data_IF_054414362143
#
_entry.id   IF_054414362143
#
_cell.length_a   1.000
_cell.length_b   1.000
_cell.length_c   1.000
_cell.angle_alpha   90.00
_cell.angle_beta   90.00
_cell.angle_gamma   90.00
#
_symmetry.space_group_name_H-M   'P 1'
#
loop_
_entity.id
_entity.type
_entity.pdbx_description
1 polymer ?
#
# COMPACT_ATOMS: atom_id res chain seq x y z
N UNK A 1 -4.35 -65.84 -7.68
CA UNK A 1 -4.54 -66.52 -6.16
C UNK A 1 -3.10 -65.72 -5.97
N UNK A 2 -2.83 -64.64 -5.78
CA UNK A 2 -1.73 -64.10 -4.65
C UNK A 2 -1.26 -64.85 -3.07
N UNK A 3 -0.01 -64.65 -2.91
CA UNK A 3 0.67 -64.93 -1.86
C UNK A 3 0.07 -64.09 -0.72
N UNK A 4 -0.97 -64.30 0.40
CA UNK A 4 -1.04 -63.16 1.16
C UNK A 4 -0.30 -62.91 2.11
N UNK A 5 1.36 -63.72 2.21
CA UNK A 5 2.80 -62.72 2.58
C UNK A 5 2.95 -61.53 1.75
N UNK A 6 2.78 -61.89 0.64
CA UNK A 6 2.94 -60.57 -0.61
C UNK A 6 2.41 -59.13 -0.44
N UNK A 7 0.68 -59.70 -0.36
CA UNK A 7 -0.45 -58.63 -0.15
C UNK A 7 -0.05 -58.12 1.10
N UNK A 8 0.06 -58.76 2.23
CA UNK A 8 0.62 -58.00 3.61
C UNK A 8 1.19 -56.88 3.67
N UNK A 9 2.63 -57.43 2.97
CA UNK A 9 3.75 -56.69 2.88
C UNK A 9 3.42 -55.59 1.71
N UNK A 10 2.94 -55.89 0.76
CA UNK A 10 2.36 -54.65 0.33
C UNK A 10 1.47 -53.28 1.47
N UNK A 11 0.63 -53.89 1.66
CA UNK A 11 -0.08 -53.17 2.44
C UNK A 11 0.94 -52.04 3.23
N UNK A 12 1.09 -53.25 4.18
CA UNK A 12 2.68 -52.13 5.00
C UNK A 12 3.18 -51.25 4.53
N UNK A 13 4.02 -51.75 3.44
CA UNK A 13 4.91 -50.84 2.47
C UNK A 13 3.90 -49.60 2.42
N UNK A 14 2.73 -49.62 1.80
CA UNK A 14 1.65 -47.86 1.32
C UNK A 14 1.31 -47.53 2.88
N UNK A 15 1.81 -48.18 3.63
CA UNK A 15 1.22 -47.45 5.01
C UNK A 15 2.33 -46.63 5.70
N UNK A 16 3.80 -47.43 5.51
CA UNK A 16 4.94 -47.03 6.12
C UNK A 16 5.01 -45.38 5.08
N UNK A 17 4.79 -45.42 3.73
CA UNK A 17 4.95 -44.52 3.29
C UNK A 17 3.85 -43.40 3.19
N UNK A 18 2.69 -43.20 3.67
CA UNK A 18 1.64 -42.44 3.66
C UNK A 18 2.18 -42.22 5.28
N UNK A 19 3.01 -42.80 6.18
CA UNK A 19 3.84 -42.03 7.48
C UNK A 19 4.66 -41.21 7.22
N UNK A 20 5.09 -41.56 6.00
CA UNK A 20 6.17 -40.73 6.14
C UNK A 20 5.74 -39.38 5.21
N UNK A 21 5.18 -39.93 4.65
CA UNK A 21 4.50 -38.28 3.97
C UNK A 21 3.89 -37.49 4.62
N UNK A 22 3.58 -37.43 5.47
CA UNK A 22 2.48 -36.85 6.71
C UNK A 22 3.62 -36.55 7.72
N UNK A 23 4.53 -37.20 7.99
CA UNK A 23 5.70 -37.14 8.70
C UNK A 23 6.36 -35.47 8.36
N UNK A 24 6.73 -35.66 6.75
CA UNK A 24 7.19 -35.15 6.22
C UNK A 24 6.79 -33.17 6.16
N UNK A 25 4.93 -33.50 5.82
CA UNK A 25 4.16 -32.54 5.74
C UNK A 25 4.39 -31.68 7.13
N UNK A 26 4.09 -32.29 8.25
CA UNK A 26 4.23 -31.92 9.31
C UNK A 26 5.31 -31.40 9.62
N UNK A 27 7.00 -31.60 9.18
CA UNK A 27 7.87 -31.18 9.45
C UNK A 27 7.79 -29.77 8.83
N UNK A 28 7.27 -29.59 7.54
CA UNK A 28 7.60 -28.41 6.59
C UNK A 28 6.28 -27.88 7.36
N UNK A 29 5.46 -28.00 7.85
CA UNK A 29 4.21 -26.88 8.54
C UNK A 29 5.34 -26.19 9.65
N UNK A 30 5.88 -27.28 10.54
CA UNK A 30 6.50 -26.53 11.73
C UNK A 30 7.58 -25.31 11.41
N UNK A 31 8.55 -25.84 9.86
CA UNK A 31 9.10 -25.12 9.63
C UNK A 31 8.89 -23.68 8.94
N UNK A 32 7.92 -23.73 8.29
CA UNK A 32 7.21 -22.72 7.68
C UNK A 32 6.98 -21.64 8.69
N UNK A 33 6.06 -22.32 9.81
CA UNK A 33 5.16 -21.83 11.10
C UNK A 33 6.87 -20.95 12.19
N UNK A 34 8.07 -21.83 12.12
CA UNK A 34 8.97 -21.01 12.70
C UNK A 34 9.94 -19.77 12.08
N UNK A 35 9.75 -20.16 10.60
CA UNK A 35 10.40 -18.84 9.79
C UNK A 35 9.23 -17.67 10.20
N UNK A 36 7.78 -17.84 10.05
CA UNK A 36 7.03 -16.97 10.38
C UNK A 36 7.19 -15.97 11.98
N UNK A 37 6.93 -17.14 12.58
CA UNK A 37 7.50 -16.19 14.14
C UNK A 37 8.86 -15.64 13.98
N UNK A 38 9.86 -15.90 12.77
CA UNK A 38 11.52 -15.12 13.38
C UNK A 38 11.73 -14.45 12.38
N UNK A 39 10.88 -14.39 11.02
CA UNK A 39 11.06 -13.35 10.22
C UNK A 39 10.22 -12.32 9.98
N UNK A 40 8.86 -13.33 9.54
CA UNK A 40 7.71 -12.96 8.65
C UNK A 40 6.86 -11.67 9.28
N UNK A 41 6.10 -12.49 10.69
CA UNK A 41 5.70 -11.41 11.58
C UNK A 41 6.16 -10.29 12.18
N UNK A 42 7.67 -10.51 12.43
CA UNK A 42 8.32 -9.12 12.80
C UNK A 42 8.41 -7.93 12.01
N UNK A 43 8.73 -8.45 10.46
CA UNK A 43 8.72 -7.59 9.22
C UNK A 43 7.78 -7.05 9.11
N UNK A 44 6.60 -7.56 9.13
CA UNK A 44 5.30 -7.20 9.24
C UNK A 44 4.81 -6.11 10.15
N UNK A 45 5.25 -7.03 11.41
CA UNK A 45 4.81 -5.68 12.32
C UNK A 45 5.53 -4.32 12.52
N UNK A 46 7.30 -4.28 11.93
CA UNK A 46 7.63 -2.96 12.01
C UNK A 46 7.23 -2.47 10.41
N UNK A 47 6.59 -2.77 9.47
CA UNK A 47 5.84 -1.99 8.21
C UNK A 47 5.01 -1.57 8.35
N UNK A 48 3.90 -2.33 9.15
CA UNK A 48 2.73 -1.57 10.02
C UNK A 48 2.77 -0.83 11.20
N UNK A 49 3.71 -0.81 11.58
CA UNK A 49 4.04 0.51 13.13
C UNK A 49 4.21 1.58 11.96
N UNK A 50 5.41 1.59 11.20
CA UNK A 50 6.34 2.32 10.31
C UNK A 50 5.06 3.30 9.77
N UNK A 51 3.71 2.91 9.16
CA UNK A 51 2.96 3.14 8.62
C UNK A 51 2.33 3.78 9.21
N UNK A 52 2.04 3.68 10.39
CA UNK A 52 0.98 3.91 11.43
C UNK A 52 1.71 5.04 11.77
N UNK A 53 3.05 5.39 12.21
CA UNK A 53 3.78 6.69 12.55
C UNK A 53 3.50 7.95 11.30
N UNK A 54 3.92 7.14 10.19
CA UNK A 54 3.47 7.88 8.76
C UNK A 54 2.07 8.70 8.98
N UNK A 55 1.22 7.75 8.82
CA UNK A 55 -0.26 8.08 8.79
C UNK A 55 -0.50 9.40 9.43
N UNK A 56 -0.10 9.18 10.72
CA UNK A 56 -0.30 10.19 11.62
C UNK A 56 0.34 11.53 11.83
N UNK A 57 1.74 11.72 11.25
CA UNK A 57 2.30 12.65 10.82
C UNK A 57 1.55 13.11 9.60
N UNK A 58 1.19 12.34 8.85
CA UNK A 58 0.43 12.99 7.23
C UNK A 58 -1.09 13.38 7.67
N UNK A 59 -1.80 13.12 9.13
CA UNK A 59 -2.87 13.45 9.08
C UNK A 59 -2.81 14.94 9.79
N UNK A 60 -1.81 14.66 10.30
CA UNK A 60 -1.54 16.45 10.98
C UNK A 60 -1.18 17.19 10.02
N UNK A 61 0.08 16.98 9.35
CA UNK A 61 0.58 18.09 8.05
C UNK A 61 -1.21 18.17 7.29
N UNK A 62 -1.88 16.99 6.66
CA UNK A 62 -3.56 17.50 6.22
C UNK A 62 -4.48 18.14 6.91
N UNK A 63 -4.09 18.00 7.84
CA UNK A 63 -5.31 19.23 9.13
C UNK A 63 -5.29 20.81 8.12
N UNK A 64 -4.59 21.77 8.21
CA UNK A 64 -4.81 22.72 8.00
C UNK A 64 -5.02 22.71 6.44
N UNK A 65 -4.58 22.15 6.01
CA UNK A 65 -4.88 21.78 3.96
C UNK A 65 -6.29 21.60 4.09
N UNK A 66 -7.04 20.78 4.96
CA UNK A 66 -8.47 19.98 4.49
C UNK A 66 -9.44 21.25 4.93
N UNK A 67 -8.91 22.12 6.30
CA UNK A 67 -9.66 23.02 6.68
C UNK A 67 -9.58 24.40 5.91
N UNK A 68 -8.86 24.66 4.90
CA UNK A 68 -8.80 25.66 4.49
C UNK A 68 -9.96 26.60 3.63
N UNK A 69 -10.75 27.30 3.75
CA UNK A 69 -11.31 27.97 2.34
C UNK A 69 -11.20 28.17 1.42
N UNK A 70 -11.99 28.74 0.45
CA UNK A 70 -11.12 29.11 -0.53
C UNK A 70 -10.47 30.55 -0.62
N UNK A 71 -10.16 30.95 0.55
CA UNK A 71 -9.52 32.38 -0.34
C UNK A 71 -7.75 32.23 0.55
N UNK A 72 -7.90 30.83 1.19
CA UNK A 72 -6.35 30.50 1.75
C UNK A 72 -6.01 29.33 1.11
N UNK A 73 -6.87 28.95 -0.16
CA UNK A 73 -6.33 27.45 -0.89
C UNK A 73 -5.06 27.77 -1.47
N UNK A 74 -3.96 27.34 -1.81
CA UNK A 74 -2.75 27.61 -2.32
C UNK A 74 -2.31 26.44 -2.64
N UNK A 75 -1.29 26.30 -3.77
CA UNK A 75 -0.82 25.14 -4.71
C UNK A 75 0.08 25.06 -5.48
N UNK A 76 1.19 25.05 -5.35
CA UNK A 76 2.64 25.02 -6.10
C UNK A 76 2.32 23.94 -7.13
N UNK A 77 2.30 24.14 -8.64
CA UNK A 77 3.12 23.71 -9.71
C UNK A 77 3.73 24.29 -10.73
N UNK A 78 4.70 23.37 -11.12
CA UNK A 78 5.77 23.88 -12.21
C UNK A 78 6.62 25.30 -11.33
N UNK A 79 6.54 25.34 -10.06
CA UNK A 79 7.38 26.58 -9.73
C UNK A 79 6.46 27.50 -9.53
N UNK A 80 5.06 28.39 -9.93
CA UNK A 80 4.16 28.97 -9.34
C UNK A 80 3.38 28.20 -8.71
N UNK A 81 2.87 29.21 -7.72
CA UNK A 81 1.67 29.13 -6.80
C UNK A 81 0.54 29.39 -7.52
N UNK A 82 -0.74 28.44 -7.22
CA UNK A 82 -2.19 28.42 -7.50
C UNK A 82 -2.47 29.06 -6.55
N UNK A 83 -4.02 30.12 -7.05
CA UNK A 83 -4.82 30.04 -5.59
C UNK A 83 -6.21 29.88 -5.76
N UNK A 84 -6.70 29.62 -7.42
CA UNK A 84 -7.65 28.54 -7.58
C UNK A 84 -7.50 27.44 -8.15
N UNK A 85 -8.82 27.14 -7.24
CA UNK A 85 -8.90 25.51 -7.59
C UNK A 85 -8.73 24.51 -9.25
N UNK A 86 -9.87 25.73 -9.79
CA UNK A 86 -9.50 25.48 -11.56
C UNK A 86 -8.66 25.42 -12.26
N UNK A 87 -7.94 26.57 -11.80
CA UNK A 87 -6.51 27.36 -12.61
C UNK A 87 -5.58 26.12 -12.27
N UNK A 88 -5.08 25.68 -11.02
CA UNK A 88 -3.94 24.86 -10.60
C UNK A 88 -4.67 23.66 -11.00
N UNK A 89 -5.65 23.19 -11.38
CA UNK A 89 -6.53 21.60 -11.77
C UNK A 89 -6.12 21.53 -13.21
N UNK A 90 -5.72 22.48 -14.00
CA UNK A 90 -5.42 23.07 -15.43
C UNK A 90 -3.91 22.36 -15.58
N UNK A 91 -3.23 23.46 -14.64
CA UNK A 91 -1.92 23.30 -14.43
C UNK A 91 -1.42 21.71 -13.88
N UNK A 92 -1.69 21.58 -13.12
CA UNK A 92 -1.76 19.80 -13.12
C UNK A 92 -1.88 18.75 -13.72
N UNK A 93 -2.94 18.88 -15.21
CA UNK A 93 -3.17 18.40 -16.43
C UNK A 93 -1.84 18.50 -16.95
N UNK A 94 -1.30 20.01 -17.47
CA UNK A 94 -0.40 20.39 -18.42
C UNK A 94 0.75 19.66 -17.97
N UNK A 95 1.21 20.01 -16.29
CA UNK A 95 2.35 19.10 -16.26
C UNK A 95 2.17 17.90 -16.33
N UNK A 96 1.51 16.75 -16.23
CA UNK A 96 1.60 15.59 -16.23
C UNK A 96 1.65 14.99 -18.06
N UNK A 97 1.19 16.07 -18.84
CA UNK A 97 1.43 15.92 -20.65
C UNK A 97 2.74 16.34 -20.66
N UNK A 98 3.11 17.48 -20.31
CA UNK A 98 4.76 17.98 -20.24
C UNK A 98 6.09 16.73 -19.80
N UNK A 99 5.50 15.91 -18.81
CA UNK A 99 6.43 14.97 -18.52
C UNK A 99 6.46 13.98 -19.20
N UNK A 100 5.05 13.08 -19.55
CA UNK A 100 4.91 12.40 -20.73
C UNK A 100 5.50 12.31 -21.98
N UNK A 101 5.32 13.83 -22.69
CA UNK A 101 5.99 14.35 -23.82
C UNK A 101 7.37 14.43 -23.78
N UNK A 102 7.88 14.51 -22.90
CA UNK A 102 9.48 14.24 -22.51
C UNK A 102 9.99 12.96 -22.13
N UNK A 103 9.08 12.20 -21.90
CA UNK A 103 9.59 10.51 -22.07
C UNK A 103 10.24 10.38 -20.22
N UNK A 104 9.39 11.11 -19.66
CA UNK A 104 9.88 10.95 -18.13
C UNK A 104 8.99 11.51 -16.64
N UNK A 105 9.14 10.79 -15.61
CA UNK A 105 8.21 11.09 -14.64
C UNK A 105 8.81 11.64 -13.47
N UNK A 106 8.13 12.18 -12.51
CA UNK A 106 8.66 13.10 -11.23
C UNK A 106 7.75 13.94 -10.92
N UNK A 107 8.42 15.20 -9.83
CA UNK A 107 7.58 15.90 -9.35
C UNK A 107 7.28 17.22 -10.23
N UNK A 108 6.11 17.67 -9.88
CA UNK A 108 5.36 18.49 -10.73
C UNK A 108 4.45 19.62 -9.59
N UNK A 109 5.23 19.56 -8.33
CA UNK A 109 4.58 20.63 -7.30
C UNK A 109 4.47 19.97 -6.17
N UNK A 110 4.16 20.55 -5.31
CA UNK A 110 3.50 20.48 -3.72
C UNK A 110 2.60 21.35 -3.31
N UNK A 111 1.60 20.75 -2.45
CA UNK A 111 0.70 21.31 -1.99
C UNK A 111 0.74 20.87 -0.29
N UNK A 112 0.85 22.28 0.44
CA UNK A 112 1.48 22.28 1.62
C UNK A 112 2.62 21.29 2.35
N UNK A 113 3.05 20.61 2.89
CA UNK A 113 4.15 19.19 3.00
C UNK A 113 4.18 18.55 2.44
N UNK A 114 2.95 18.13 1.66
CA UNK A 114 3.07 16.84 0.57
C UNK A 114 3.35 17.49 -0.82
N UNK A 115 4.62 16.67 -1.58
CA UNK A 115 5.10 16.63 -2.66
C UNK A 115 3.92 15.52 -3.62
N UNK A 116 4.06 16.32 -5.36
CA UNK A 116 3.13 16.35 -6.22
C UNK A 116 4.06 15.17 -7.37
N UNK A 117 3.69 14.20 -7.24
CA UNK A 117 4.47 13.42 -8.85
C UNK A 117 3.87 12.89 -9.63
N UNK A 118 3.93 13.51 -11.19
CA UNK A 118 3.05 12.35 -12.18
C UNK A 118 4.01 11.36 -12.65
N UNK A 119 3.45 10.38 -12.99
CA UNK A 119 3.53 9.09 -13.87
C UNK A 119 2.39 8.57 -14.48
N UNK A 120 3.06 8.37 -15.78
CA UNK A 120 1.95 7.78 -16.57
C UNK A 120 2.06 6.84 -17.05
N UNK A 121 0.72 5.68 -16.62
CA UNK A 121 0.47 4.22 -16.76
C UNK A 121 0.32 4.44 -18.04
N UNK A 122 1.21 3.62 -18.33
CA UNK A 122 0.78 2.60 -19.78
C UNK A 122 -0.20 1.50 -19.98
N UNK A 123 -0.40 1.16 -19.18
CA UNK A 123 -1.44 -0.15 -19.00
C UNK A 123 -3.00 0.01 -18.96
N UNK A 124 -3.27 1.29 -18.29
CA UNK A 124 -4.85 1.81 -18.12
C UNK A 124 -4.90 2.73 -18.79
N UNK A 125 -3.76 3.56 -19.44
CA UNK A 125 -3.77 4.81 -20.30
C UNK A 125 -3.95 6.18 -19.56
N UNK A 126 -3.66 6.27 -18.33
CA UNK A 126 -4.03 7.41 -17.67
C UNK A 126 -2.78 8.08 -16.89
N UNK A 127 -2.60 9.60 -16.08
CA UNK A 127 -1.71 9.78 -15.26
C UNK A 127 -2.44 9.40 -14.06
N UNK A 128 -1.16 9.02 -13.08
CA UNK A 128 -1.24 8.44 -11.84
C UNK A 128 -0.13 9.64 -11.16
N UNK A 129 -1.37 10.43 -10.23
CA UNK A 129 -0.18 11.39 -9.28
C UNK A 129 0.03 10.96 -7.90
N UNK A 130 1.22 11.02 -7.50
CA UNK A 130 1.69 10.68 -6.73
C UNK A 130 1.47 11.45 -5.55
N UNK A 131 1.17 11.58 -3.87
CA UNK A 131 0.79 12.45 -2.92
C UNK A 131 1.88 12.10 -2.34
N UNK A 132 3.68 12.36 -1.93
CA UNK A 132 4.12 12.40 -1.09
C UNK A 132 4.13 13.00 -0.01
N UNK A 133 4.37 12.37 1.12
CA UNK A 133 3.87 12.90 2.61
C UNK A 133 4.99 11.99 3.09
N UNK A 134 5.02 11.83 4.85
CA UNK A 134 5.79 10.70 5.24
C UNK A 134 5.21 9.05 4.87
N UNK A 135 4.05 8.96 4.09
CA UNK A 135 3.47 7.92 3.58
C UNK A 135 3.22 8.53 2.08
N UNK A 136 2.86 7.51 1.46
CA UNK A 136 2.27 8.00 0.00
C UNK A 136 0.94 7.75 -0.55
N UNK A 137 0.19 8.25 -0.77
CA UNK A 137 -1.03 8.01 -1.40
C UNK A 137 -0.98 8.30 -2.69
N UNK A 138 -2.28 7.85 -4.10
CA UNK A 138 -1.81 7.81 -5.19
C UNK A 138 -3.26 7.75 -5.86
N UNK A 139 -3.68 8.69 -6.88
CA UNK A 139 -4.82 9.47 -7.37
C UNK A 139 -4.66 9.38 -8.51
N UNK A 140 -5.79 9.18 -9.32
CA UNK A 140 -5.80 8.95 -11.22
C UNK A 140 -6.46 10.65 -11.28
N UNK A 141 -5.53 10.89 -12.24
CA UNK A 141 -5.68 12.33 -13.02
C UNK A 141 -7.03 12.58 -14.00
N UNK A 142 -8.27 13.37 -13.97
CA UNK A 142 -9.29 12.85 -15.05
C UNK A 142 -8.91 14.46 -15.74
N UNK A 143 -9.87 14.37 -16.44
CA UNK A 143 -9.99 15.41 -17.49
C UNK A 143 -10.57 16.59 -16.70
N UNK A 144 -11.37 16.59 -16.21
CA UNK A 144 -11.75 17.88 -14.82
C UNK A 144 -11.06 18.17 -14.05
N UNK A 145 -10.62 19.69 -14.06
CA UNK A 145 -9.41 20.14 -13.38
C UNK A 145 -9.97 20.45 -12.16
N UNK A 146 -11.34 20.73 -11.71
CA UNK A 146 -11.81 21.10 -10.43
C UNK A 146 -11.85 19.37 -9.79
N UNK A 147 -12.13 18.43 -10.14
CA UNK A 147 -12.54 17.13 -9.89
C UNK A 147 -10.91 16.31 -9.81
N UNK A 148 -9.64 16.92 -10.14
CA UNK A 148 -8.54 16.90 -9.70
C UNK A 148 -8.23 17.36 -8.49
N UNK A 149 -8.81 18.15 -8.19
CA UNK A 149 -8.38 18.83 -6.85
C UNK A 149 -9.08 18.42 -5.57
N UNK A 150 -10.27 18.35 -5.75
CA UNK A 150 -11.50 17.15 -5.23
C UNK A 150 -10.75 16.02 -4.98
N UNK A 151 -10.31 14.86 -6.05
CA UNK A 151 -9.57 13.69 -5.33
C UNK A 151 -8.41 13.96 -4.58
N UNK A 152 -7.56 14.98 -4.77
CA UNK A 152 -6.17 15.27 -3.94
C UNK A 152 -7.30 15.92 -2.78
N UNK A 153 -8.05 16.45 -2.38
CA UNK A 153 -8.86 16.65 -1.30
C UNK A 153 -9.22 15.39 -0.57
N UNK A 154 -9.64 14.37 -1.67
CA UNK A 154 -10.39 13.31 -0.72
C UNK A 154 -9.37 12.26 -0.43
N UNK A 155 -7.70 12.00 -1.37
CA UNK A 155 -7.21 10.99 -1.02
C UNK A 155 -6.55 11.81 0.34
N UNK A 156 -6.32 12.77 0.73
CA UNK A 156 -5.88 13.82 2.17
C UNK A 156 -6.71 13.13 3.18
N UNK A 157 -8.03 13.52 3.01
CA UNK A 157 -9.36 12.94 4.21
C UNK A 157 -9.06 11.70 4.13
N UNK A 158 -8.75 10.88 2.97
CA UNK A 158 -8.80 9.40 3.29
C UNK A 158 -7.51 8.64 4.74
N UNK A 159 -6.51 10.10 4.60
CA UNK A 159 -5.28 8.76 5.85
C UNK A 159 -6.50 8.66 7.29
N UNK A 160 -7.66 10.10 7.47
CA UNK A 160 -8.54 9.63 8.89
C UNK A 160 -8.93 7.83 8.83
N UNK A 161 -9.52 7.84 7.75
CA UNK A 161 -10.13 6.28 7.74
C UNK A 161 -9.09 5.05 7.11
N UNK A 162 -7.63 5.82 6.93
CA UNK A 162 -7.07 4.62 6.71
C UNK A 162 -6.24 4.36 8.07
N UNK A 163 -5.64 4.87 8.77
CA UNK A 163 -5.33 4.96 9.79
C UNK A 163 -5.68 3.67 11.22
N UNK A 164 -7.05 3.89 11.14
CA UNK A 164 -7.59 2.72 12.00
C UNK A 164 -7.77 1.35 11.04
N UNK A 165 -7.60 1.07 10.29
CA UNK A 165 -7.70 0.08 9.44
C UNK A 165 -6.38 -0.19 9.95
N UNK A 166 -4.85 0.24 9.81
CA UNK A 166 -3.62 -0.30 9.65
C UNK A 166 -3.25 -1.21 11.42
N UNK A 167 -4.05 0.18 11.82
CA UNK A 167 -4.04 0.02 13.51
C UNK A 167 -4.89 -1.47 13.98
N UNK A 168 -6.03 -1.96 12.79
CA UNK A 168 -5.88 -3.42 13.00
C UNK A 168 -5.10 -3.81 12.75
N UNK A 169 -4.76 -4.09 11.30
CA UNK A 169 -3.60 -5.03 10.75
C UNK A 169 -3.00 -5.54 12.01
N UNK A 170 -1.86 -4.05 12.14
CA UNK A 170 -0.93 -4.58 13.72
C UNK A 170 -1.39 -5.29 14.46
N UNK A 171 -2.60 -4.91 15.54
CA UNK A 171 -3.00 -5.67 16.29
C UNK A 171 -3.58 -7.35 15.56
N UNK A 172 -3.88 -7.16 14.72
CA UNK A 172 -3.94 -8.92 14.07
C UNK A 172 -2.76 -9.22 13.99
N UNK A 173 -1.74 -9.28 13.63
CA UNK A 173 -0.44 -9.36 13.24
C UNK A 173 0.06 -10.07 14.94
N UNK A 174 -0.20 -9.31 15.66
CA UNK A 174 0.44 -9.21 16.90
C UNK A 174 -0.23 -10.50 17.86
N UNK A 175 -1.33 -10.62 16.87
CA UNK A 175 -2.08 -11.73 18.13
C UNK A 175 -1.62 -13.05 16.88
N UNK A 176 -1.55 -12.73 16.15
CA UNK A 176 -0.89 -14.37 15.00
C UNK A 176 0.28 -14.62 15.69
N UNK A 177 1.02 -13.58 15.82
CA UNK A 177 2.97 -13.86 16.25
C UNK A 177 2.54 -14.44 17.75
N UNK A 178 1.28 -14.24 18.61
CA UNK A 178 1.48 -14.47 19.72
C UNK A 178 1.11 -15.85 19.99
N UNK A 179 -0.18 -16.59 19.30
CA UNK A 179 -0.90 -17.69 18.97
C UNK A 179 0.43 -19.08 18.17
N UNK A 180 1.16 -18.32 17.62
CA UNK A 180 1.88 -19.27 17.06
C UNK A 180 3.25 -19.04 18.22
N UNK A 181 3.16 -18.64 18.66
CA UNK A 181 4.28 -19.11 19.68
C UNK A 181 3.86 -19.61 20.83
N UNK A 182 2.62 -20.17 20.68
CA UNK A 182 1.76 -21.20 21.84
C UNK A 182 2.30 -22.17 21.05
#
# INVERSE_FOLDING_TARGET
TGNPYIKEKMDLDIQVSKLKLLKANHTSQIYSLESDIARRYPREIAVAQGQIEALKTDMEAAKPLLAQDKDHFAMEISGKVYTERKEVGAAIIEACKALKAAGTEGRIGSYGAFELHSRFDNFDKVFRLSIKGAWNYSMEVGKDPQGNILRVTNALAGIERALPQVERRLETLEQQLAQARE
#
